data_IF_005807840598
#
_entry.id   IF_005807840598
#
_cell.length_a   1.000
_cell.length_b   1.000
_cell.length_c   1.000
_cell.angle_alpha   90.00
_cell.angle_beta   90.00
_cell.angle_gamma   90.00
#
_symmetry.space_group_name_H-M   'P 1'
#
loop_
_entity.id
_entity.type
_entity.pdbx_description
1 polymer ?
#
# COMPACT_ATOMS: atom_id res chain seq x y z
N UNK A 1 -41.60 47.56 21.85
CA UNK A 1 -40.62 46.56 22.86
C UNK A 1 -40.45 45.45 21.89
N UNK A 2 -39.30 46.02 21.40
CA UNK A 2 -38.90 45.33 20.17
C UNK A 2 -37.80 44.22 20.38
N UNK A 3 -38.59 42.97 19.63
CA UNK A 3 -38.00 41.70 19.41
C UNK A 3 -36.34 41.96 18.81
N UNK A 4 -34.97 41.64 19.56
CA UNK A 4 -34.00 41.29 19.41
C UNK A 4 -33.47 40.02 18.92
N UNK A 5 -33.70 39.18 17.83
CA UNK A 5 -33.13 38.05 17.12
C UNK A 5 -31.61 38.74 16.93
N UNK A 6 -30.84 37.55 18.11
CA UNK A 6 -29.66 37.29 17.78
C UNK A 6 -28.91 36.29 16.75
N UNK A 7 -28.87 37.28 16.09
CA UNK A 7 -28.23 36.24 14.11
C UNK A 7 -27.02 35.46 14.50
N UNK A 8 -26.27 35.87 15.76
CA UNK A 8 -24.79 35.26 15.98
C UNK A 8 -24.22 33.78 15.56
N UNK A 9 -25.60 33.08 15.56
CA UNK A 9 -25.10 31.56 15.90
C UNK A 9 -25.19 30.66 14.76
N UNK A 10 -24.84 31.37 13.01
CA UNK A 10 -24.66 30.58 12.16
C UNK A 10 -23.18 30.31 11.55
N UNK A 11 -23.02 29.06 11.76
CA UNK A 11 -21.25 28.61 11.15
C UNK A 11 -20.87 29.25 10.25
N UNK A 12 -20.30 30.12 10.48
CA UNK A 12 -19.18 30.52 9.43
C UNK A 12 -18.59 30.02 8.73
N UNK A 13 -18.37 29.28 7.75
CA UNK A 13 -17.78 28.74 6.81
C UNK A 13 -16.33 29.61 6.92
N UNK A 14 -15.22 28.28 7.45
CA UNK A 14 -13.79 28.46 7.22
C UNK A 14 -13.33 28.90 5.71
N UNK A 15 -12.86 29.91 5.17
CA UNK A 15 -12.40 29.73 4.04
C UNK A 15 -10.74 29.07 4.03
N UNK A 16 -11.07 28.20 2.91
CA UNK A 16 -9.84 27.49 3.19
C UNK A 16 -8.73 27.77 2.93
N UNK A 17 -7.65 27.37 3.52
CA UNK A 17 -6.71 27.39 4.28
C UNK A 17 -5.80 28.00 2.88
N UNK A 18 -6.08 26.53 1.58
CA UNK A 18 -5.20 26.93 0.43
C UNK A 18 -6.07 27.46 -0.28
N UNK A 19 -4.92 28.86 -0.80
CA UNK A 19 -5.43 30.00 -1.91
C UNK A 19 -5.06 29.46 -3.06
N UNK A 20 -6.84 28.77 -3.30
CA UNK A 20 -7.16 28.16 -4.83
C UNK A 20 -6.73 29.55 -5.71
N UNK A 21 -5.86 29.38 -6.98
CA UNK A 21 -5.91 30.21 -7.45
C UNK A 21 -6.65 30.33 -8.95
N UNK A 22 -7.82 31.27 -8.55
CA UNK A 22 -8.84 30.54 -9.35
C UNK A 22 -8.48 31.03 -10.92
N UNK A 23 -8.03 30.51 -11.95
CA UNK A 23 -8.11 30.70 -13.16
C UNK A 23 -6.37 30.29 -13.80
N UNK A 24 -5.91 29.60 -13.08
CA UNK A 24 -4.72 28.89 -13.19
C UNK A 24 -4.19 27.75 -12.87
N UNK A 25 -3.44 27.08 -13.70
CA UNK A 25 -2.75 25.65 -13.29
C UNK A 25 -2.44 25.52 -11.93
N UNK A 26 -2.75 24.69 -11.00
CA UNK A 26 -2.39 24.13 -9.83
C UNK A 26 -1.85 23.09 -9.88
N UNK A 27 -0.37 23.00 -9.90
CA UNK A 27 0.38 21.88 -10.11
C UNK A 27 -0.15 20.78 -8.94
N UNK A 28 -0.55 19.69 -8.40
CA UNK A 28 -0.04 18.70 -7.65
C UNK A 28 1.11 18.38 -7.49
N UNK A 29 1.77 18.87 -6.81
CA UNK A 29 3.23 18.76 -6.22
C UNK A 29 2.85 17.90 -4.73
N UNK A 30 3.31 16.37 -5.24
CA UNK A 30 3.41 15.69 -4.07
C UNK A 30 4.92 15.71 -3.69
N UNK A 31 5.52 16.21 -2.81
CA UNK A 31 6.37 16.47 -1.73
C UNK A 31 7.31 15.52 -1.18
N UNK A 32 6.37 14.42 -0.71
CA UNK A 32 6.54 13.37 -0.01
C UNK A 32 7.70 12.31 -1.15
N UNK A 33 8.56 12.31 -0.52
CA UNK A 33 9.90 11.61 -0.46
C UNK A 33 11.06 12.34 -1.47
N UNK A 34 11.23 13.96 -1.84
CA UNK A 34 11.87 14.53 -2.27
C UNK A 34 12.68 15.12 -1.39
N UNK A 35 13.76 14.74 -0.83
CA UNK A 35 14.58 15.61 -0.33
C UNK A 35 15.15 16.61 -0.87
N UNK A 36 15.51 18.16 -0.41
CA UNK A 36 16.03 19.11 -1.38
C UNK A 36 17.21 19.18 -1.14
N UNK A 37 18.06 18.62 0.31
CA UNK A 37 19.04 18.86 0.56
C UNK A 37 19.12 19.73 2.04
N UNK A 38 20.17 20.14 2.50
CA UNK A 38 20.00 21.61 3.16
C UNK A 38 21.04 22.33 2.71
N UNK A 39 20.57 23.95 2.87
CA UNK A 39 21.37 25.11 2.88
C UNK A 39 21.82 25.56 3.97
N UNK A 40 22.94 26.03 3.72
CA UNK A 40 23.40 26.58 4.66
C UNK A 40 24.23 27.97 4.40
N UNK A 41 24.33 29.11 5.51
CA UNK A 41 25.59 30.39 5.41
C UNK A 41 26.68 30.11 6.19
N UNK A 42 27.42 29.74 5.82
CA UNK A 42 29.15 30.23 6.66
C UNK A 42 29.31 31.32 7.30
N UNK A 43 30.11 31.51 7.81
CA UNK A 43 30.62 33.06 8.96
C UNK A 43 30.88 34.00 7.92
N UNK A 44 31.62 33.41 6.41
CA UNK A 44 31.90 34.39 5.57
C UNK A 44 30.97 34.97 4.47
N UNK A 45 29.83 34.43 4.70
CA UNK A 45 28.30 34.71 3.90
C UNK A 45 28.40 33.35 2.28
N UNK A 46 29.70 32.99 2.40
CA UNK A 46 29.38 31.47 1.67
C UNK A 46 28.10 31.32 1.61
N UNK A 47 27.29 30.24 0.60
CA UNK A 47 26.68 29.61 0.67
C UNK A 47 26.86 28.09 0.49
N UNK A 48 26.26 27.40 1.72
CA UNK A 48 26.77 25.68 1.22
C UNK A 48 25.76 24.93 1.13
N UNK A 49 25.68 23.90 0.58
CA UNK A 49 24.74 23.07 0.14
C UNK A 49 24.87 21.61 0.00
N UNK A 50 24.64 20.86 1.22
CA UNK A 50 24.67 19.66 1.90
C UNK A 50 23.58 18.34 1.13
N UNK A 51 23.46 17.13 1.15
CA UNK A 51 22.94 15.91 0.28
C UNK A 51 21.41 16.48 -0.15
N UNK A 52 21.81 17.71 -1.32
CA UNK A 52 20.88 17.87 -2.28
C UNK A 52 21.00 17.15 -3.34
N UNK A 53 20.02 16.76 -4.28
CA UNK A 53 19.71 16.06 -5.19
C UNK A 53 20.16 17.00 -6.40
N UNK A 54 21.66 16.59 -6.94
CA UNK A 54 22.48 17.25 -7.89
C UNK A 54 22.43 16.36 -9.19
N UNK A 55 21.55 17.15 -10.49
CA UNK A 55 21.48 16.72 -11.67
C UNK A 55 19.85 15.85 -12.08
N UNK A 56 19.09 16.22 -10.86
CA UNK A 56 17.45 16.55 -11.15
C UNK A 56 16.93 17.86 -11.32
N UNK A 57 15.86 17.08 -12.51
CA UNK A 57 15.36 18.12 -12.92
C UNK A 57 13.61 18.33 -12.64
N UNK A 58 12.98 18.71 -12.30
CA UNK A 58 11.59 19.34 -12.42
C UNK A 58 10.96 19.75 -13.31
N UNK A 59 9.97 19.14 -14.18
CA UNK A 59 9.35 19.44 -15.12
C UNK A 59 7.70 19.50 -15.02
N UNK A 60 6.77 20.41 -14.98
CA UNK A 60 5.37 20.59 -14.76
C UNK A 60 4.82 19.84 -16.06
N UNK A 61 4.63 18.56 -15.70
CA UNK A 61 3.63 17.88 -16.78
C UNK A 61 2.24 18.22 -16.61
N UNK A 62 1.54 18.59 -17.60
CA UNK A 62 -0.04 18.53 -17.56
C UNK A 62 -0.54 17.23 -17.72
N UNK A 63 -1.11 17.01 -16.15
CA UNK A 63 -1.79 15.53 -15.86
C UNK A 63 -3.00 15.66 -16.53
N UNK A 64 -2.72 14.03 -17.49
CA UNK A 64 -3.72 14.03 -17.99
C UNK A 64 -3.82 12.54 -17.88
N UNK A 65 -5.61 12.70 -17.65
CA UNK A 65 -6.32 11.03 -16.92
C UNK A 65 -6.40 10.26 -18.18
N UNK A 66 -5.76 8.97 -17.43
CA UNK A 66 -5.22 7.79 -18.25
C UNK A 66 -6.68 7.16 -18.39
N UNK A 67 -6.74 6.45 -19.50
CA UNK A 67 -7.88 5.13 -18.96
C UNK A 67 -6.96 4.15 -17.77
N UNK A 68 -7.81 3.40 -17.28
CA UNK A 68 -7.46 2.34 -16.88
C UNK A 68 -6.23 1.39 -17.20
N UNK A 69 -4.73 0.98 -16.70
CA UNK A 69 -3.75 0.91 -16.93
C UNK A 69 -4.22 -1.15 -16.94
N UNK A 70 -4.98 -1.36 -15.87
CA UNK A 70 -5.56 -2.87 -15.28
C UNK A 70 -6.84 -2.69 -15.28
N UNK A 71 -7.60 -4.04 -15.63
CA UNK A 71 -9.17 -3.65 -15.20
C UNK A 71 -9.31 -5.24 -14.95
N UNK A 72 -9.98 -5.70 -14.02
CA UNK A 72 -10.79 -7.12 -13.67
C UNK A 72 -11.68 -7.44 -15.04
N UNK A 73 -11.23 -7.83 -15.72
CA UNK A 73 -11.19 -8.74 -16.89
C UNK A 73 -11.69 -10.54 -16.58
N UNK A 74 -10.57 -11.04 -16.32
CA UNK A 74 -11.01 -12.22 -15.79
C UNK A 74 -11.38 -12.98 -14.71
N UNK A 75 -11.90 -14.03 -14.69
CA UNK A 75 -13.16 -14.70 -13.74
C UNK A 75 -12.62 -14.68 -12.26
N UNK A 76 -11.17 -15.13 -12.04
CA UNK A 76 -10.82 -14.82 -10.69
C UNK A 76 -10.25 -13.55 -10.54
N UNK A 77 -10.29 -13.09 -10.86
CA UNK A 77 -10.09 -11.09 -10.75
C UNK A 77 -11.19 -10.54 -9.78
N UNK A 78 -12.52 -10.94 -10.07
CA UNK A 78 -13.83 -10.67 -9.61
C UNK A 78 -13.80 -9.56 -9.50
N UNK A 79 -14.29 -8.33 -8.60
CA UNK A 79 -14.74 -7.21 -9.04
C UNK A 79 -13.70 -6.20 -9.00
N UNK A 80 -12.57 -6.55 -8.55
CA UNK A 80 -11.08 -5.35 -8.82
C UNK A 80 -9.91 -6.11 -8.64
N UNK A 81 -9.11 -5.36 -9.09
CA UNK A 81 -7.47 -5.63 -9.12
C UNK A 81 -6.75 -4.53 -8.94
N UNK A 82 -5.21 -4.65 -7.68
CA UNK A 82 -4.89 -4.11 -7.19
C UNK A 82 -3.23 -3.81 -7.52
N UNK A 83 -2.48 -3.25 -8.44
CA UNK A 83 -1.43 -3.57 -8.63
C UNK A 83 -0.32 -3.71 -7.61
N UNK A 84 0.49 -4.33 -7.24
CA UNK A 84 1.21 -4.28 -5.89
C UNK A 84 2.74 -4.22 -6.29
N UNK A 85 3.54 -4.51 -7.58
CA UNK A 85 4.65 -4.27 -7.39
C UNK A 85 5.41 -4.21 -8.85
N UNK A 86 6.18 -3.22 -9.52
CA UNK A 86 6.68 -3.55 -10.83
C UNK A 86 8.13 -3.03 -11.16
N UNK A 87 8.47 -4.27 -12.00
CA UNK A 87 9.68 -4.07 -11.89
C UNK A 87 10.19 -4.69 -13.11
N UNK A 88 11.21 -4.23 -13.84
CA UNK A 88 11.73 -4.41 -15.40
C UNK A 88 13.27 -5.51 -15.42
N UNK A 89 12.96 -6.56 -16.19
CA UNK A 89 13.72 -7.68 -16.58
C UNK A 89 14.00 -7.79 -17.79
N UNK A 90 15.43 -8.07 -18.75
CA UNK A 90 15.10 -8.37 -19.43
C UNK A 90 14.04 -7.50 -20.81
N UNK A 91 14.68 -6.27 -20.31
CA UNK A 91 13.72 -5.43 -21.20
C UNK A 91 12.10 -5.36 -21.27
N UNK A 92 11.60 -6.20 -20.58
CA UNK A 92 10.26 -6.24 -20.27
C UNK A 92 9.94 -5.29 -19.07
N UNK A 93 8.55 -4.90 -18.47
CA UNK A 93 8.17 -5.07 -17.27
C UNK A 93 7.10 -6.27 -16.89
N UNK A 94 7.17 -6.11 -15.78
CA UNK A 94 6.78 -7.25 -14.72
C UNK A 94 5.68 -6.87 -13.50
N UNK A 95 4.34 -7.39 -13.08
CA UNK A 95 3.51 -6.91 -12.04
C UNK A 95 3.00 -8.02 -11.54
N UNK A 96 3.40 -7.82 -10.02
CA UNK A 96 2.70 -8.51 -9.36
C UNK A 96 1.77 -7.84 -8.94
N UNK A 97 -0.20 -8.04 -8.78
CA UNK A 97 -1.31 -7.67 -8.44
C UNK A 97 -2.23 -8.15 -7.89
N UNK A 98 -3.30 -8.29 -6.58
CA UNK A 98 -4.06 -8.57 -5.99
C UNK A 98 -5.19 -8.66 -6.57
N UNK A 99 -5.76 -9.74 -6.43
CA UNK A 99 -7.50 -9.78 -6.98
C UNK A 99 -8.05 -10.78 -5.74
N UNK A 100 -9.21 -11.24 -6.13
CA UNK A 100 -9.93 -11.72 -5.39
C UNK A 100 -9.71 -13.23 -5.04
N UNK A 101 -8.93 -13.90 -6.18
CA UNK A 101 -8.89 -15.28 -6.27
C UNK A 101 -7.32 -15.38 -5.88
N UNK A 102 -6.51 -14.09 -5.35
CA UNK A 102 -4.67 -14.32 -5.25
C UNK A 102 -4.56 -13.34 -5.28
N UNK A 103 -2.82 -13.70 -5.66
CA UNK A 103 -2.03 -13.02 -6.40
C UNK A 103 -1.54 -13.26 -7.80
N UNK A 104 -1.53 -12.71 -8.57
CA UNK A 104 -1.74 -12.74 -9.95
C UNK A 104 -0.10 -12.21 -10.63
N UNK A 105 0.59 -12.61 -11.36
CA UNK A 105 1.56 -11.67 -12.20
C UNK A 105 0.98 -11.84 -13.89
N UNK A 106 1.55 -10.32 -14.44
CA UNK A 106 1.39 -9.33 -15.65
C UNK A 106 2.77 -9.43 -15.85
N UNK A 107 2.68 -9.18 -17.42
CA UNK A 107 3.71 -8.84 -18.36
C UNK A 107 3.40 -7.66 -19.05
N UNK A 108 4.31 -6.85 -19.19
CA UNK A 108 4.24 -5.58 -20.20
C UNK A 108 5.51 -5.46 -21.01
N UNK A 109 5.63 -4.90 -22.67
CA UNK A 109 6.81 -4.65 -23.33
C UNK A 109 6.57 -2.77 -23.06
N UNK A 110 5.27 -2.55 -22.37
CA UNK A 110 5.30 -0.59 -22.29
C UNK A 110 4.92 -0.02 -21.55
N UNK A 111 4.56 -0.72 -20.24
CA UNK A 111 3.75 -0.58 -18.70
C UNK A 111 2.55 -0.18 -18.81
N UNK A 112 1.91 0.03 -20.31
CA UNK A 112 0.34 0.30 -20.22
C UNK A 112 -0.12 -0.80 -20.73
N UNK A 113 -0.31 -1.89 -21.68
CA UNK A 113 -0.90 -2.47 -21.73
C UNK A 113 -0.07 -4.14 -21.21
N UNK A 114 -0.87 -4.79 -20.33
CA UNK A 114 -0.64 -5.66 -19.73
C UNK A 114 -1.28 -7.29 -20.12
N UNK A 115 -0.46 -7.80 -20.42
CA UNK A 115 -0.71 -9.52 -20.86
C UNK A 115 -0.48 -10.12 -19.42
N UNK A 116 -1.72 -11.24 -19.09
CA UNK A 116 -1.81 -12.16 -17.61
C UNK A 116 -1.44 -13.21 -18.49
N UNK A 117 -0.25 -13.69 -18.35
CA UNK A 117 0.55 -15.48 -18.89
C UNK A 117 -0.24 -16.04 -17.89
N UNK A 118 -0.59 -17.28 -18.96
CA UNK A 118 -1.10 -18.63 -18.17
C UNK A 118 0.20 -19.53 -17.60
N UNK A 119 0.24 -19.29 -16.38
CA UNK A 119 0.83 -20.04 -15.44
C UNK A 119 1.00 -21.61 -14.89
N UNK A 120 -0.29 -22.02 -14.88
CA UNK A 120 -1.09 -23.31 -14.46
C UNK A 120 -0.16 -23.75 -12.85
N UNK A 121 -0.11 -22.18 -11.90
CA UNK A 121 0.45 -22.89 -10.43
C UNK A 121 -0.89 -22.76 -9.60
N UNK A 122 -1.79 -22.35 -9.73
CA UNK A 122 -3.00 -22.23 -8.86
C UNK A 122 -4.40 -22.71 -9.06
N UNK A 123 -5.20 -23.35 -8.60
CA UNK A 123 -6.64 -24.07 -9.27
C UNK A 123 -7.42 -22.73 -8.91
N UNK A 124 -8.84 -22.69 -9.93
CA UNK A 124 -9.37 -21.91 -9.42
C UNK A 124 -10.69 -22.13 -10.44
N UNK A 125 -11.79 -22.53 -9.82
CA UNK A 125 -12.88 -23.03 -10.32
C UNK A 125 -12.90 -24.52 -11.40
N UNK A 126 -11.80 -25.30 -10.50
CA UNK A 126 -11.54 -26.48 -11.36
C UNK A 126 -10.85 -26.29 -12.62
N UNK A 127 -10.23 -25.45 -12.79
CA UNK A 127 -8.87 -24.57 -13.40
C UNK A 127 -7.57 -24.29 -13.35
N UNK A 128 -6.16 -24.55 -13.63
CA UNK A 128 -5.07 -23.95 -13.38
C UNK A 128 -5.33 -22.77 -14.34
N UNK A 129 -5.43 -22.70 -15.36
CA UNK A 129 -5.42 -22.26 -16.59
C UNK A 129 -5.59 -20.75 -16.36
N UNK A 130 -4.72 -19.88 -15.70
CA UNK A 130 -4.79 -18.56 -15.18
C UNK A 130 -3.10 -18.16 -14.82
N UNK A 131 -2.93 -16.87 -14.10
CA UNK A 131 -2.14 -16.49 -13.78
C UNK A 131 -1.81 -16.07 -12.43
N UNK A 132 -2.94 -17.34 -11.52
CA UNK A 132 -2.44 -16.89 -10.28
C UNK A 132 -1.21 -17.64 -9.74
N UNK A 133 -0.77 -17.36 -8.73
CA UNK A 133 1.02 -17.72 -8.07
C UNK A 133 0.70 -18.78 -7.11
N UNK A 134 0.90 -19.80 -7.34
CA UNK A 134 0.58 -20.77 -5.87
C UNK A 134 1.75 -20.19 -4.88
N UNK A 135 2.76 -19.82 -4.40
CA UNK A 135 3.25 -19.25 -3.27
C UNK A 135 3.60 -17.55 -3.34
N UNK A 136 2.43 -17.13 -3.43
CA UNK A 136 2.43 -15.78 -3.18
C UNK A 136 3.29 -15.25 -2.01
N UNK A 137 3.31 -13.67 -1.99
CA UNK A 137 3.43 -13.05 -0.67
C UNK A 137 2.53 -12.38 -0.24
N UNK A 138 0.99 -12.57 -0.31
CA UNK A 138 -0.41 -12.28 0.23
C UNK A 138 0.05 -11.06 1.28
N UNK A 139 -0.25 -9.97 1.81
CA UNK A 139 -0.21 -9.19 2.33
C UNK A 139 0.84 -8.30 2.35
N UNK A 140 1.94 -8.97 1.86
CA UNK A 140 3.50 -8.16 1.81
C UNK A 140 2.99 -6.27 1.05
N UNK A 141 3.51 -5.49 1.69
CA UNK A 141 3.40 -3.76 0.90
C UNK A 141 4.54 -3.83 0.67
N UNK A 142 5.40 -4.10 1.18
CA UNK A 142 7.05 -3.23 0.55
C UNK A 142 7.48 -4.99 -0.15
N UNK A 143 8.09 -4.76 -1.72
CA UNK A 143 8.74 -5.91 -2.29
C UNK A 143 10.03 -4.82 -3.18
N UNK A 144 11.22 -5.45 -2.80
CA UNK A 144 11.95 -5.16 -3.01
C UNK A 144 13.14 -6.22 -3.40
N UNK A 145 14.32 -5.76 -4.40
CA UNK A 145 15.44 -6.32 -5.11
C UNK A 145 16.66 -6.34 -4.16
N UNK A 146 17.40 -7.13 -3.35
CA UNK A 146 18.84 -6.65 -2.37
C UNK A 146 19.94 -7.36 -2.88
N UNK A 147 20.32 -6.61 -3.78
CA UNK A 147 21.68 -7.36 -4.82
C UNK A 147 22.71 -7.81 -3.79
N UNK A 148 23.00 -7.50 -2.76
CA UNK A 148 23.69 -8.27 -1.75
C UNK A 148 23.54 -9.45 -1.25
N UNK A 149 22.41 -10.10 -0.93
CA UNK A 149 21.76 -10.82 -1.30
C UNK A 149 21.94 -12.02 -1.88
N UNK A 150 22.36 -13.71 -0.98
CA UNK A 150 22.46 -14.73 -2.13
C UNK A 150 21.59 -15.09 -3.31
N UNK A 151 21.69 -15.25 -4.20
CA UNK A 151 20.34 -15.40 -5.35
C UNK A 151 19.37 -16.10 -5.07
N UNK A 152 19.04 -17.06 -4.11
CA UNK A 152 18.04 -17.51 -3.50
C UNK A 152 16.85 -16.59 -2.97
N UNK A 153 17.34 -15.58 -2.13
CA UNK A 153 16.94 -14.72 -1.54
C UNK A 153 17.03 -13.30 -2.02
N UNK A 154 17.18 -13.02 -3.57
CA UNK A 154 17.23 -11.93 -4.20
C UNK A 154 16.63 -10.95 -3.72
N UNK A 155 15.23 -11.75 -3.80
CA UNK A 155 14.37 -10.58 -3.87
C UNK A 155 13.44 -11.01 -2.12
N UNK A 156 12.92 -10.03 -1.45
CA UNK A 156 12.12 -9.49 -0.16
C UNK A 156 11.16 -8.88 -0.55
N UNK A 157 10.10 -9.55 0.44
CA UNK A 157 8.69 -8.60 0.96
C UNK A 157 8.64 -8.78 2.54
N UNK A 158 8.28 -7.40 2.84
CA UNK A 158 7.72 -7.40 3.87
C UNK A 158 6.15 -7.19 3.92
N UNK A 159 5.38 -7.42 5.35
CA UNK A 159 3.94 -7.18 5.26
C UNK A 159 3.63 -6.57 6.63
N UNK A 160 2.72 -5.91 6.67
CA UNK A 160 1.89 -6.06 8.81
C UNK A 160 0.52 -6.69 8.29
N UNK A 161 0.14 -7.57 9.61
CA UNK A 161 -1.00 -8.06 9.28
C UNK A 161 -1.76 -7.50 10.74
N UNK A 162 -2.63 -6.90 10.90
CA UNK A 162 -3.39 -6.87 12.27
C UNK A 162 -4.75 -7.92 12.32
N UNK A 163 -4.73 -8.48 13.75
CA UNK A 163 -5.64 -9.02 13.88
C UNK A 163 -6.17 -9.08 15.28
N UNK A 164 -7.40 -9.90 15.60
CA UNK A 164 -7.86 -9.89 16.78
C UNK A 164 -7.15 -10.80 17.60
N UNK A 165 -6.82 -10.56 18.58
CA UNK A 165 -6.14 -11.66 19.39
C UNK A 165 -6.54 -11.40 21.12
N UNK A 166 -6.52 -12.51 21.98
CA UNK A 166 -7.16 -13.13 23.37
C UNK A 166 -5.74 -12.87 24.05
N UNK A 167 -5.82 -11.41 25.08
CA UNK A 167 -4.65 -11.52 25.45
C UNK A 167 -4.10 -12.43 26.87
N UNK A 168 -4.95 -12.89 27.21
CA UNK A 168 -5.06 -14.19 28.14
C UNK A 168 -4.44 -15.48 27.53
N UNK A 169 -5.15 -16.11 26.54
CA UNK A 169 -4.38 -17.72 26.19
C UNK A 169 -3.55 -16.97 24.89
N UNK A 170 -3.41 -16.35 24.44
CA UNK A 170 -1.96 -15.82 23.55
C UNK A 170 -2.43 -16.46 22.05
N UNK A 171 -4.01 -16.90 22.03
CA UNK A 171 -4.77 -16.69 20.80
C UNK A 171 -5.01 -16.47 19.58
N UNK A 172 -5.19 -16.31 18.14
CA UNK A 172 -5.84 -15.06 17.24
C UNK A 172 -7.55 -15.55 17.89
N UNK A 173 -8.21 -14.98 17.42
CA UNK A 173 -9.75 -14.89 17.88
C UNK A 173 -9.96 -14.38 16.47
N UNK A 174 -11.26 -15.39 15.66
CA UNK A 174 -12.01 -15.05 14.85
C UNK A 174 -13.47 -15.35 14.41
N UNK A 175 -14.19 -14.67 13.53
CA UNK A 175 -15.66 -14.58 13.01
C UNK A 175 -16.24 -13.82 13.89
N UNK A 176 -16.95 -13.99 14.68
CA UNK A 176 -18.05 -13.02 15.01
C UNK A 176 -17.38 -12.51 16.42
N UNK A 177 -16.51 -13.49 17.14
CA UNK A 177 -16.16 -13.39 19.01
C UNK A 177 -15.23 -12.20 19.15
N UNK A 178 -14.58 -11.60 18.14
CA UNK A 178 -13.99 -10.55 18.93
C UNK A 178 -14.99 -9.36 18.99
N UNK A 179 -16.17 -9.24 18.28
CA UNK A 179 -17.30 -7.94 18.06
C UNK A 179 -18.17 -8.28 19.15
N UNK A 180 -18.36 -9.42 19.99
CA UNK A 180 -19.17 -9.83 21.07
C UNK A 180 -18.42 -9.66 22.35
N UNK A 181 -16.99 -9.95 22.31
CA UNK A 181 -16.08 -9.12 23.49
C UNK A 181 -16.16 -7.72 23.77
N UNK A 182 -16.01 -7.10 22.59
CA UNK A 182 -16.06 -6.06 22.44
C UNK A 182 -17.25 -5.72 22.95
N UNK A 183 -18.19 -5.99 22.49
CA UNK A 183 -19.72 -5.42 22.76
C UNK A 183 -20.10 -5.38 24.23
N UNK A 184 -19.53 -6.66 24.77
CA UNK A 184 -19.84 -6.91 26.30
C UNK A 184 -18.54 -5.92 27.11
N UNK A 185 -17.89 -5.88 26.50
CA UNK A 185 -16.76 -4.49 27.65
C UNK A 185 -17.43 -3.24 27.17
N UNK A 186 -17.94 -3.19 25.99
CA UNK A 186 -18.38 -1.49 26.05
C UNK A 186 -19.84 -1.35 26.72
N UNK A 187 -20.63 -2.55 27.18
CA UNK A 187 -21.61 -2.19 27.38
C UNK A 187 -22.12 -3.11 29.38
N UNK A 188 -21.05 -3.36 30.05
CA UNK A 188 -21.09 -3.87 30.74
C UNK A 188 -20.65 -2.69 32.29
N UNK A 189 -21.09 -2.17 32.95
CA UNK A 189 -20.24 -1.84 34.30
C UNK A 189 -19.41 -2.82 35.06
N UNK A 190 -17.77 -2.59 35.30
CA UNK A 190 -16.97 -3.53 35.64
C UNK A 190 -16.95 -4.98 34.99
N UNK A 191 -16.80 -4.65 34.26
CA UNK A 191 -16.33 -5.97 32.87
C UNK A 191 -15.13 -6.64 33.10
N UNK A 192 -15.70 -8.30 33.34
CA UNK A 192 -14.01 -9.29 34.04
C UNK A 192 -14.00 -10.17 33.09
N UNK A 193 -14.95 -9.99 31.88
CA UNK A 193 -15.11 -11.20 30.80
C UNK A 193 -13.35 -11.17 29.71
N UNK A 194 -13.74 -11.89 28.70
CA UNK A 194 -12.75 -12.39 28.24
C UNK A 194 -12.42 -11.12 27.35
N UNK A 195 -11.23 -10.32 27.02
CA UNK A 195 -10.96 -9.19 26.12
C UNK A 195 -10.65 -9.57 24.94
N UNK A 196 -10.78 -8.61 23.71
CA UNK A 196 -10.79 -8.72 22.49
C UNK A 196 -9.90 -7.93 22.21
N UNK A 197 -8.16 -7.45 21.86
CA UNK A 197 -7.20 -7.00 21.38
C UNK A 197 -6.90 -6.99 19.84
N UNK A 198 -6.38 -5.98 19.25
CA UNK A 198 -6.08 -5.71 18.07
C UNK A 198 -4.45 -5.71 18.49
N UNK A 199 -4.02 -6.92 17.87
CA UNK A 199 -2.33 -7.22 17.51
C UNK A 199 -1.86 -6.81 16.10
N UNK A 200 -0.60 -6.61 16.06
CA UNK A 200 0.16 -6.18 14.47
C UNK A 200 1.15 -7.19 14.84
N UNK A 201 1.43 -7.79 13.53
CA UNK A 201 3.09 -8.47 13.48
C UNK A 201 3.32 -7.92 11.77
N UNK A 202 4.23 -8.24 12.09
CA UNK A 202 5.18 -8.38 10.41
C UNK A 202 5.79 -9.06 9.85
N UNK A 203 5.39 -9.58 9.18
CA UNK A 203 5.76 -10.81 8.27
C UNK A 203 6.46 -10.42 6.93
N UNK A 204 7.72 -11.03 6.93
CA UNK A 204 8.51 -11.36 5.58
C UNK A 204 8.42 -12.64 4.86
N UNK A 205 9.10 -12.16 3.31
CA UNK A 205 9.09 -13.56 2.34
C UNK A 205 11.10 -13.07 1.92
N UNK A 206 11.25 -13.89 0.90
CA UNK A 206 12.64 -13.94 0.11
C UNK A 206 11.92 -14.95 -1.59
N UNK A 207 12.64 -14.49 -2.02
CA UNK A 207 11.91 -15.03 -3.22
C UNK A 207 13.87 -15.13 -3.99
N UNK A 208 14.23 -16.31 -5.19
CA UNK A 208 15.05 -15.57 -6.02
C UNK A 208 14.47 -15.47 -7.46
N UNK A 209 13.24 -15.37 -7.56
CA UNK A 209 12.39 -15.25 -9.08
C UNK A 209 11.66 -13.91 -9.33
N UNK A 210 10.81 -13.52 -7.70
CA UNK A 210 9.93 -12.22 -7.62
C UNK A 210 8.29 -13.02 -7.76
N UNK A 211 8.27 -14.31 -8.09
CA UNK A 211 7.10 -14.83 -7.99
C UNK A 211 6.68 -16.00 -7.25
N UNK A 212 7.69 -17.09 -6.74
CA UNK A 212 7.49 -17.83 -5.82
C UNK A 212 8.25 -17.52 -4.91
N UNK A 213 7.26 -17.26 -3.69
CA UNK A 213 7.82 -16.53 -2.08
C UNK A 213 7.81 -17.62 -1.34
N UNK A 214 9.05 -17.94 -0.15
CA UNK A 214 8.84 -18.47 0.79
C UNK A 214 8.98 -17.38 2.13
N UNK A 215 7.92 -18.11 3.38
CA UNK A 215 7.75 -17.21 4.43
C UNK A 215 8.69 -17.15 5.26
N UNK A 216 8.97 -16.09 6.49
CA UNK A 216 9.79 -16.24 7.40
C UNK A 216 9.08 -17.08 8.41
N UNK A 217 9.85 -18.43 8.88
CA UNK A 217 9.08 -19.34 9.94
C UNK A 217 8.04 -18.00 11.41
N UNK A 218 8.69 -17.15 11.69
CA UNK A 218 8.16 -16.22 12.85
C UNK A 218 7.82 -15.25 12.50
N UNK A 219 7.26 -14.35 12.59
CA UNK A 219 6.87 -12.85 12.48
C UNK A 219 8.35 -12.06 13.16
N UNK A 220 8.72 -10.64 12.08
CA UNK A 220 10.04 -9.95 12.13
C UNK A 220 9.89 -9.30 13.74
N UNK A 221 8.44 -8.86 13.81
CA UNK A 221 7.79 -8.03 15.46
C UNK A 221 6.83 -7.91 15.53
#
# INVERSE_FOLDING_TARGET
MTDHKDESKAPKRRPPRIRLNTGAWSPLIDMIDVFPGHRGSSRHEELELYDAPLGIRFEIEEAVKSESILQATMEWEGTHVSPLYIWQRDGRYHMLYDSEGGQCYAVSDDAYNWTRPVLNEAEFNGSSENNLLANSCKGATGIFEDPNAPPEERFKAMGGRMYWWDPDTGEELSGEEPSRRIKAEQEQENYTGPRAEITGHMFAWTSSDCLHWTPFPEPLA
#
